data_IF_331024050712
#
_entry.id   IF_331024050712
#
_cell.length_a   1.000
_cell.length_b   1.000
_cell.length_c   1.000
_cell.angle_alpha   90.00
_cell.angle_beta   90.00
_cell.angle_gamma   90.00
#
_symmetry.space_group_name_H-M   'P 1'
#
loop_
_entity.id
_entity.type
_entity.pdbx_description
1 polymer ?
#
# COMPACT_ATOMS: atom_id res chain seq x y z
N UNK A 1 -3.97 -7.85 5.92
CA UNK A 1 -4.96 -7.07 6.14
C UNK A 1 -6.32 -7.42 5.67
N UNK A 2 -6.39 -8.01 4.36
CA UNK A 2 -7.64 -8.09 3.82
C UNK A 2 -8.51 -9.45 4.79
N UNK A 3 -9.93 -9.18 4.79
CA UNK A 3 -10.86 -9.70 5.56
C UNK A 3 -10.58 -9.06 7.03
N UNK A 4 -9.67 -8.37 7.22
CA UNK A 4 -9.17 -7.73 8.87
C UNK A 4 -10.05 -6.12 8.70
N UNK A 5 -9.89 -5.32 7.51
CA UNK A 5 -10.56 -3.97 7.31
C UNK A 5 -11.71 -3.62 6.91
N UNK A 6 -12.67 -3.41 6.94
CA UNK A 6 -13.89 -2.83 6.16
C UNK A 6 -13.28 -2.20 4.93
N UNK A 7 -14.05 -2.72 3.36
CA UNK A 7 -13.94 -2.05 2.72
C UNK A 7 -12.08 -2.50 1.71
N UNK A 8 -11.46 -3.02 2.26
CA UNK A 8 -10.22 -3.87 1.74
C UNK A 8 -10.14 -4.97 1.10
N UNK A 9 -10.72 -4.85 0.06
CA UNK A 9 -10.79 -5.92 -0.85
C UNK A 9 -9.69 -6.82 -1.12
N UNK A 10 -8.30 -6.05 -1.41
CA UNK A 10 -6.70 -7.22 -1.58
C UNK A 10 -5.91 -5.95 -1.57
N UNK A 11 -4.75 -7.00 -0.90
CA UNK A 11 -3.33 -6.18 -0.83
C UNK A 11 -2.13 -7.26 -1.04
N UNK A 12 -1.81 -6.20 -1.86
CA UNK A 12 -0.23 -7.23 -2.54
C UNK A 12 1.01 -6.67 -2.25
N UNK A 13 2.21 -6.56 -2.17
CA UNK A 13 3.46 -6.17 -1.95
C UNK A 13 4.25 -6.87 -2.80
N UNK A 14 5.17 -6.22 -3.13
CA UNK A 14 5.97 -7.04 -4.56
C UNK A 14 7.20 -6.11 -4.99
N UNK A 15 8.66 -6.28 -4.96
CA UNK A 15 9.38 -5.70 -5.76
C UNK A 15 8.87 -5.28 -7.14
N UNK A 16 9.60 -4.51 -7.97
CA UNK A 16 9.63 -4.11 -9.29
C UNK A 16 10.19 -5.62 -10.04
N UNK A 17 9.11 -5.55 -11.06
CA UNK A 17 9.96 -6.59 -11.99
C UNK A 17 11.38 -5.90 -12.77
N UNK A 18 12.25 -7.34 -12.83
CA UNK A 18 13.44 -6.74 -12.95
C UNK A 18 13.42 -6.22 -14.49
N UNK A 19 12.67 -6.40 -15.26
CA UNK A 19 12.79 -5.64 -17.15
C UNK A 19 12.14 -4.65 -16.90
N UNK A 20 11.66 -4.14 -16.14
CA UNK A 20 10.46 -2.63 -16.23
C UNK A 20 11.50 -1.91 -14.45
N UNK A 21 12.17 -2.32 -13.80
CA UNK A 21 13.22 -1.87 -12.55
C UNK A 21 13.39 -0.19 -12.79
N UNK A 22 13.86 0.15 -13.62
CA UNK A 22 14.77 1.39 -14.28
C UNK A 22 13.27 2.30 -14.59
N UNK A 23 12.28 2.33 -14.61
CA UNK A 23 10.90 3.06 -14.03
C UNK A 23 10.53 3.19 -12.92
N UNK A 24 10.68 2.43 -12.16
CA UNK A 24 10.62 2.88 -10.85
C UNK A 24 11.12 3.73 -10.15
N UNK A 25 12.45 4.56 -10.23
CA UNK A 25 12.65 6.06 -10.09
C UNK A 25 13.66 5.63 -8.29
N UNK A 26 14.04 4.11 -8.69
CA UNK A 26 14.87 3.52 -6.99
C UNK A 26 14.08 3.25 -6.19
N UNK A 27 12.86 3.48 -6.19
CA UNK A 27 11.81 2.94 -5.65
C UNK A 27 11.82 1.24 -5.95
N UNK A 28 12.12 0.60 -4.89
CA UNK A 28 12.58 -1.07 -4.73
C UNK A 28 11.74 -1.90 -4.28
N UNK A 29 10.27 -1.40 -3.73
CA UNK A 29 9.05 -2.53 -3.08
C UNK A 29 7.89 -1.71 -3.71
N UNK A 30 6.63 -1.78 -3.97
CA UNK A 30 5.37 -1.38 -3.84
C UNK A 30 4.18 -1.92 -3.28
N UNK A 31 3.46 -1.37 -2.40
CA UNK A 31 2.57 -2.11 -2.05
C UNK A 31 1.06 -1.36 -3.15
N UNK A 32 -0.18 -2.69 -3.13
CA UNK A 32 -1.21 -1.99 -4.10
C UNK A 32 -2.35 -2.69 -2.87
N UNK A 33 -3.10 -1.37 -2.43
CA UNK A 33 -4.25 -1.45 -1.79
C UNK A 33 -5.63 -1.63 -2.79
N UNK A 34 -6.33 -2.93 -2.68
CA UNK A 34 -7.62 -2.25 -3.30
C UNK A 34 -9.07 -2.55 -2.85
N UNK A 35 -9.46 -1.03 -2.19
CA UNK A 35 -10.56 -0.60 -1.72
C UNK A 35 -11.69 -0.53 -2.40
N UNK A 36 -12.85 -0.88 -2.01
CA UNK A 36 -14.34 -1.44 -2.66
C UNK A 36 -14.98 0.34 -2.88
N UNK A 37 -15.05 1.63 -2.21
CA UNK A 37 -14.71 2.69 -3.03
C UNK A 37 -14.04 3.77 -2.29
N UNK A 38 -13.90 4.87 -2.57
CA UNK A 38 -13.01 5.92 -2.41
C UNK A 38 -13.06 6.00 -0.91
N UNK A 39 -14.48 5.99 -0.61
CA UNK A 39 -14.69 6.50 1.35
C UNK A 39 -14.31 5.80 1.83
N UNK A 40 -13.89 4.50 1.52
CA UNK A 40 -13.07 3.27 2.79
C UNK A 40 -11.66 3.93 2.67
N UNK A 41 -10.65 4.83 2.45
CA UNK A 41 -9.41 4.68 2.45
C UNK A 41 -9.29 5.31 3.80
N UNK A 42 -10.85 6.31 4.19
CA UNK A 42 -10.43 7.12 5.82
C UNK A 42 -10.07 5.74 6.68
N UNK A 43 -11.51 4.68 6.63
CA UNK A 43 -10.95 4.14 7.78
C UNK A 43 -9.60 2.92 6.96
N UNK A 44 -9.38 2.56 6.25
CA UNK A 44 -8.50 2.07 6.32
C UNK A 44 -6.75 2.48 6.74
N UNK A 45 -6.67 3.83 6.05
CA UNK A 45 -5.77 4.89 6.93
C UNK A 45 -5.46 4.58 8.21
N UNK A 46 -6.76 4.86 9.31
CA UNK A 46 -6.62 4.45 10.38
C UNK A 46 -6.90 3.68 10.96
N UNK A 47 -6.60 2.40 10.22
CA UNK A 47 -7.14 0.99 11.01
C UNK A 47 -5.77 0.53 11.86
N UNK A 48 -6.32 -0.36 13.38
CA UNK A 48 -5.06 -0.75 14.07
C UNK A 48 -4.25 -1.62 12.88
N UNK A 49 -4.81 -2.14 12.49
CA UNK A 49 -3.65 -3.11 11.78
C UNK A 49 -3.23 -2.59 10.17
N UNK A 50 -3.78 -1.44 9.82
CA UNK A 50 -2.90 -0.53 8.83
C UNK A 50 -2.00 -0.09 9.43
N UNK A 51 -2.20 0.24 10.95
CA UNK A 51 -1.11 1.17 11.69
C UNK A 51 0.24 0.52 11.96
N UNK A 52 0.09 -0.95 12.01
CA UNK A 52 1.10 -1.99 12.30
C UNK A 52 2.11 -2.09 10.93
N UNK A 53 1.29 -1.70 10.00
CA UNK A 53 2.03 -2.01 8.67
C UNK A 53 2.75 -0.54 8.38
N UNK A 54 2.20 0.22 8.60
CA UNK A 54 2.64 1.90 8.69
C UNK A 54 3.90 1.86 9.77
N UNK A 55 4.11 1.41 10.61
CA UNK A 55 5.27 1.40 11.76
C UNK A 55 6.10 0.41 10.88
N UNK A 56 6.01 -0.63 10.48
CA UNK A 56 6.67 -1.55 9.89
C UNK A 56 7.53 -0.91 8.68
N UNK A 57 6.48 -0.09 7.75
CA UNK A 57 7.54 0.49 6.78
C UNK A 57 8.39 1.95 6.83
N UNK A 58 7.80 2.70 7.94
CA UNK A 58 8.90 3.31 8.53
C UNK A 58 10.02 2.98 9.46
N UNK A 59 10.16 1.94 9.94
CA UNK A 59 11.63 1.01 10.47
C UNK A 59 12.37 0.64 9.41
N UNK A 60 11.60 0.29 7.91
CA UNK A 60 12.50 -0.43 6.97
C UNK A 60 12.42 0.25 5.60
N UNK A 61 12.11 1.40 5.63
CA UNK A 61 11.53 2.30 4.63
C UNK A 61 12.26 3.69 4.57
N UNK A 62 13.20 4.10 3.92
CA UNK A 62 13.76 5.69 3.80
C UNK A 62 13.19 6.75 3.04
N UNK A 63 12.25 6.28 2.14
CA UNK A 63 11.46 7.13 1.44
C UNK A 63 10.01 6.65 0.75
N UNK A 64 8.98 7.02 0.69
CA UNK A 64 7.88 6.50 -0.46
C UNK A 64 6.84 7.49 -0.86
N UNK A 65 6.64 7.33 -1.41
CA UNK A 65 5.07 8.08 -2.63
C UNK A 65 4.02 7.10 -2.99
N UNK A 66 2.88 7.86 -2.27
CA UNK A 66 1.73 6.84 -2.31
C UNK A 66 0.56 7.99 -3.20
N UNK A 67 -0.03 7.43 -3.70
CA UNK A 67 -1.29 7.80 -4.83
C UNK A 67 -2.62 7.39 -4.50
N UNK A 68 -3.92 8.01 -4.46
CA UNK A 68 -5.01 7.05 -4.30
C UNK A 68 -5.60 7.44 -5.61
N UNK A 69 -6.16 6.53 -6.39
CA UNK A 69 -6.72 6.68 -7.62
C UNK A 69 -7.76 5.42 -7.64
N UNK A 70 -9.45 6.20 -8.65
CA UNK A 70 -10.44 5.38 -8.99
C UNK A 70 -9.75 5.05 -10.33
N UNK A 71 -10.01 3.70 -10.32
CA UNK A 71 -10.01 2.84 -11.72
C UNK A 71 -11.08 1.95 -12.26
#
# INVERSE_FOLDING_TARGET
>A
MAGKIPGLLEIHTNPPLALTASRAKGYNMGLLAILEKAEDLQVYAVHPVHLEVQKTREELCEDALAYDMEY
#
